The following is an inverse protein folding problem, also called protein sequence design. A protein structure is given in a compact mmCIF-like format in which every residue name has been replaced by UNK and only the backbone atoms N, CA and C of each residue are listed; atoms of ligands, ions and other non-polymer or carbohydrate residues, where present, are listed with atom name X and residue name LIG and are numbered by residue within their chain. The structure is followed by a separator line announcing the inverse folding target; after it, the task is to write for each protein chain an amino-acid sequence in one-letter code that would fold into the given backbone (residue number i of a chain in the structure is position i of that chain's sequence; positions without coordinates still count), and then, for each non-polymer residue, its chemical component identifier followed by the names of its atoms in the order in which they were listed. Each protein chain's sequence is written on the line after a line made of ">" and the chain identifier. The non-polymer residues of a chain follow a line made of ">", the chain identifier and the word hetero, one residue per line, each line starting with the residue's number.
data_IF_109661402290
#
_entry.id   IF_109661402290
#
_cell.length_a   1.000
_cell.length_b   1.000
_cell.length_c   1.000
_cell.angle_alpha   90.00
_cell.angle_beta   90.00
_cell.angle_gamma   90.00
#
_symmetry.space_group_name_H-M   'P 1'
#
loop_
_entity.id
_entity.type
_entity.pdbx_description
1 polymer ?
#
# COMPACT_ATOMS: atom_id res chain seq x y z
N UNK A 1 10.61 3.08 -35.21
CA UNK A 1 9.84 2.02 -34.97
C UNK A 1 8.66 2.21 -36.11
N UNK A 2 7.99 1.68 -36.58
CA UNK A 2 6.56 2.40 -37.28
C UNK A 2 5.16 1.01 -36.18
N UNK A 3 4.58 1.46 -35.57
CA UNK A 3 3.58 0.54 -34.97
C UNK A 3 2.36 0.85 -36.04
N UNK A 4 1.70 -0.18 -36.13
CA UNK A 4 0.29 -0.01 -37.02
C UNK A 4 -0.59 -0.70 -35.95
N UNK A 5 -1.61 0.73 -35.55
CA UNK A 5 -2.85 0.28 -34.97
C UNK A 5 -4.31 -0.15 -35.84
N UNK A 6 -4.04 -0.64 -37.08
CA UNK A 6 -5.24 -1.13 -37.51
C UNK A 6 -5.40 -2.69 -36.96
N UNK A 7 -6.72 -2.88 -36.91
CA UNK A 7 -7.60 -3.79 -36.33
C UNK A 7 -8.20 -3.80 -34.88
N UNK A 8 -7.59 -4.20 -34.05
CA UNK A 8 -8.09 -3.78 -32.28
C UNK A 8 -7.13 -2.85 -32.25
N UNK A 9 -7.30 -1.69 -32.40
CA UNK A 9 -6.29 -0.59 -31.48
C UNK A 9 -6.10 -0.72 -30.28
N UNK A 10 -7.72 -1.20 -29.54
CA UNK A 10 -7.38 -1.13 -28.08
C UNK A 10 -6.59 -1.93 -27.03
N UNK A 11 -6.96 -3.35 -27.79
CA UNK A 11 -6.00 -4.07 -27.64
C UNK A 11 -4.49 -4.29 -27.73
N UNK A 12 -4.57 -3.57 -28.67
CA UNK A 12 -2.29 -3.40 -29.52
C UNK A 12 -1.94 -2.12 -28.34
N UNK A 13 -2.41 -1.44 -28.10
CA UNK A 13 -2.37 0.05 -27.02
C UNK A 13 -1.63 -0.57 -26.01
N UNK A 14 -2.54 -1.39 -25.11
CA UNK A 14 -2.62 -2.18 -23.84
C UNK A 14 -1.76 -2.95 -24.15
N UNK A 15 -1.29 -3.65 -25.17
CA UNK A 15 0.18 -4.82 -24.85
C UNK A 15 1.52 -3.99 -24.99
N UNK A 16 0.98 -2.78 -25.91
CA UNK A 16 2.23 -1.84 -25.79
C UNK A 16 2.80 -1.12 -24.75
N UNK A 17 1.51 -0.85 -23.80
CA UNK A 17 1.55 -0.55 -22.47
C UNK A 17 1.86 -1.43 -21.12
N UNK A 18 1.86 -2.72 -21.73
CA UNK A 18 2.38 -3.50 -20.78
C UNK A 18 3.88 -3.81 -21.35
N UNK A 19 4.07 -4.15 -22.67
CA UNK A 19 5.71 -3.67 -22.81
C UNK A 19 6.55 -2.62 -22.37
N UNK A 20 6.19 -1.58 -22.19
CA UNK A 20 6.34 -0.51 -21.77
C UNK A 20 6.74 -0.67 -19.93
N UNK A 21 5.92 -1.29 -19.79
CA UNK A 21 5.98 -1.43 -17.69
C UNK A 21 7.26 -2.52 -17.74
N UNK A 22 7.26 -3.51 -18.67
CA UNK A 22 8.31 -4.82 -18.51
C UNK A 22 10.15 -3.70 -18.63
N UNK A 23 9.81 -3.25 -18.77
CA UNK A 23 11.19 -2.46 -19.75
C UNK A 23 11.43 -1.21 -18.89
N UNK A 24 10.31 -0.73 -18.03
CA UNK A 24 10.48 0.43 -17.41
C UNK A 24 11.28 1.07 -16.46
N UNK A 25 12.18 -0.38 -15.97
CA UNK A 25 13.53 0.01 -14.78
C UNK A 25 14.61 0.16 -15.96
N UNK A 26 14.34 0.26 -17.20
CA UNK A 26 15.60 0.95 -17.80
C UNK A 26 15.47 1.63 -18.41
N UNK A 27 14.62 2.68 -18.08
CA UNK A 27 14.11 3.70 -18.76
C UNK A 27 14.12 4.73 -17.89
N UNK A 28 14.90 6.22 -18.59
CA UNK A 28 14.28 7.63 -17.44
C UNK A 28 13.41 7.74 -17.75
N UNK A 29 13.05 8.88 -16.67
CA UNK A 29 11.53 9.61 -16.65
C UNK A 29 11.61 10.26 -18.15
N UNK A 30 12.11 11.04 -18.66
CA UNK A 30 12.22 11.26 -19.96
C UNK A 30 11.84 10.76 -21.12
N UNK A 31 12.76 9.57 -21.09
CA UNK A 31 12.57 8.51 -22.15
C UNK A 31 10.88 7.74 -22.34
N UNK A 32 10.42 7.73 -20.77
CA UNK A 32 9.32 6.84 -20.72
C UNK A 32 7.87 8.40 -21.22
N UNK A 33 7.65 9.98 -20.86
CA UNK A 33 7.29 10.83 -21.15
C UNK A 33 7.54 10.68 -22.90
N UNK A 34 8.50 10.64 -23.53
CA UNK A 34 8.99 10.34 -25.26
C UNK A 34 8.30 9.50 -25.86
N UNK A 35 8.26 8.44 -24.88
CA UNK A 35 7.55 7.04 -25.21
C UNK A 35 5.92 7.36 -25.39
N UNK A 36 5.48 7.70 -24.58
CA UNK A 36 3.96 7.96 -23.84
C UNK A 36 3.30 8.45 -25.09
N UNK A 37 4.41 9.68 -24.99
CA UNK A 37 3.78 10.41 -26.00
C UNK A 37 3.74 10.38 -27.61
N UNK A 38 4.78 9.39 -27.70
CA UNK A 38 4.60 8.80 -29.03
C UNK A 38 3.79 7.91 -29.81
N UNK A 39 3.50 7.05 -28.51
CA UNK A 39 2.36 5.92 -28.64
C UNK A 39 1.48 6.80 -28.66
N UNK A 40 0.76 7.82 -27.80
CA UNK A 40 -0.49 8.43 -27.99
C UNK A 40 -0.86 9.16 -28.76
N UNK A 41 0.51 9.44 -29.65
CA UNK A 41 -0.02 10.47 -31.12
C UNK A 41 -0.20 9.83 -31.79
N UNK A 42 0.61 8.54 -32.48
CA UNK A 42 0.42 7.81 -33.22
C UNK A 42 -0.90 7.13 -32.99
N UNK A 43 -1.29 7.05 -32.06
CA UNK A 43 -2.48 6.39 -31.93
C UNK A 43 -3.98 7.08 -32.33
N UNK A 44 -3.68 8.11 -32.09
CA UNK A 44 -4.53 9.22 -32.38
C UNK A 44 -4.65 9.85 -33.69
N UNK A 45 -3.35 9.75 -34.35
CA UNK A 45 -3.16 9.93 -35.86
C UNK A 45 -3.86 8.38 -36.34
N UNK A 46 -3.43 7.45 -36.39
CA UNK A 46 -4.04 6.13 -37.30
C UNK A 46 -5.93 6.12 -36.72
N UNK A 47 -6.16 6.02 -35.77
CA UNK A 47 -7.76 5.45 -35.13
C UNK A 47 -8.47 7.13 -35.16
N UNK A 48 -7.89 8.13 -35.53
CA UNK A 48 -8.51 9.42 -34.88
C UNK A 48 -9.61 9.71 -33.98
N UNK A 49 -9.12 8.76 -32.88
CA UNK A 49 -10.02 8.60 -31.47
C UNK A 49 -8.74 8.57 -30.29
N UNK A 50 -9.47 9.21 -29.01
CA UNK A 50 -8.21 9.04 -28.12
C UNK A 50 -8.36 7.95 -27.10
N UNK A 51 -7.29 7.56 -26.31
CA UNK A 51 -7.16 6.75 -25.68
C UNK A 51 -8.33 6.40 -24.86
N UNK A 52 -8.22 5.07 -24.30
CA UNK A 52 -9.54 4.85 -23.28
C UNK A 52 -9.24 5.38 -22.04
N UNK A 53 -9.62 6.02 -20.91
CA UNK A 53 -9.26 6.74 -19.79
C UNK A 53 -8.57 5.37 -18.95
N UNK A 54 -8.88 4.13 -18.82
CA UNK A 54 -7.96 3.05 -18.13
C UNK A 54 -6.78 2.97 -18.43
N UNK A 55 -6.74 3.13 -20.01
CA UNK A 55 -5.07 3.11 -20.46
C UNK A 55 -4.15 4.46 -20.33
N UNK A 56 -4.52 5.29 -20.40
CA UNK A 56 -4.10 7.21 -19.89
C UNK A 56 -3.97 6.68 -18.70
N UNK A 57 -4.55 6.49 -17.61
CA UNK A 57 -4.19 6.37 -16.25
C UNK A 57 -3.01 5.23 -15.96
N UNK A 58 -2.80 4.14 -16.94
CA UNK A 58 -1.71 3.28 -16.83
C UNK A 58 -0.76 4.37 -17.32
N UNK A 59 -0.60 4.66 -18.91
CA UNK A 59 0.36 5.66 -19.12
C UNK A 59 0.98 6.55 -18.35
N UNK A 60 -0.02 7.76 -17.30
CA UNK A 60 0.38 8.29 -16.36
C UNK A 60 1.26 8.08 -15.32
N UNK A 61 0.74 6.81 -14.84
CA UNK A 61 1.55 6.00 -13.33
C UNK A 61 2.76 5.90 -14.17
N UNK A 62 2.75 5.08 -14.88
CA UNK A 62 4.20 5.05 -15.87
C UNK A 62 5.34 6.07 -16.28
N UNK A 63 4.52 7.45 -16.12
CA UNK A 63 5.78 8.64 -16.36
C UNK A 63 6.10 8.84 -14.30
N UNK A 64 5.30 8.87 -13.66
CA UNK A 64 4.97 8.94 -12.72
C UNK A 64 6.07 7.84 -11.85
N UNK A 65 6.11 7.16 -12.10
CA UNK A 65 6.93 5.92 -11.40
C UNK A 65 7.90 5.91 -11.02
N UNK A 66 8.82 7.18 -10.73
CA UNK A 66 10.30 7.69 -10.14
C UNK A 66 9.51 8.07 -8.76
N UNK A 67 8.06 9.03 -8.45
CA UNK A 67 7.75 9.77 -7.78
C UNK A 67 6.78 8.64 -6.86
N UNK A 68 6.33 7.75 -7.22
CA UNK A 68 5.43 6.74 -6.17
C UNK A 68 6.16 5.74 -6.41
N UNK A 69 7.43 5.20 -6.60
CA UNK A 69 8.34 4.14 -6.12
C UNK A 69 9.38 4.85 -5.18
N UNK A 70 9.15 5.66 -4.86
CA UNK A 70 10.40 6.85 -4.11
C UNK A 70 9.61 6.60 -2.49
N UNK A 71 10.50 5.26 -1.97
CA UNK A 71 9.76 5.19 -0.40
C UNK A 71 10.81 5.86 1.00
N UNK A 72 11.07 6.78 0.17
CA UNK A 72 11.76 7.85 1.86
C UNK A 72 10.44 8.26 2.53
N UNK A 73 10.72 8.24 3.65
CA UNK A 73 9.72 8.49 4.56
C UNK A 73 9.55 10.07 4.53
N UNK A 74 10.79 11.35 4.66
CA UNK A 74 10.64 12.42 4.74
C UNK A 74 10.33 13.03 3.54
N UNK A 75 9.85 12.33 2.56
CA UNK A 75 9.75 13.09 0.77
C UNK A 75 8.85 13.93 0.88
N UNK A 76 7.73 14.09 1.95
CA UNK A 76 6.76 15.13 2.44
C UNK A 76 7.38 16.37 2.60
N UNK A 77 8.58 16.24 3.24
CA UNK A 77 9.47 17.47 3.97
C UNK A 77 10.36 17.92 3.12
N UNK A 78 11.09 17.05 2.59
CA UNK A 78 12.38 17.12 1.55
C UNK A 78 12.00 17.86 0.13
N UNK A 79 10.72 17.45 -0.49
CA UNK A 79 10.53 17.64 -2.08
C UNK A 79 9.36 18.85 -1.68
N UNK A 80 9.41 20.09 -2.27
CA UNK A 80 8.27 20.83 -2.86
C UNK A 80 7.43 20.42 -3.28
N UNK A 81 6.79 19.60 -4.01
CA UNK A 81 5.70 19.00 -4.85
C UNK A 81 5.94 17.71 -4.48
N UNK A 82 6.27 16.78 -3.35
CA UNK A 82 5.85 15.38 -3.31
C UNK A 82 4.49 14.81 -3.64
N UNK A 83 4.62 13.61 -4.50
CA UNK A 83 3.73 12.73 -4.74
C UNK A 83 4.00 11.44 -3.68
N UNK A 84 2.84 11.01 -2.99
CA UNK A 84 2.17 9.85 -2.35
C UNK A 84 1.31 8.66 -3.15
N UNK A 85 2.15 7.32 -3.22
CA UNK A 85 1.28 6.49 -2.92
C UNK A 85 0.34 5.98 -2.61
N UNK A 86 -0.77 5.44 -2.96
CA UNK A 86 -1.73 4.75 -1.87
C UNK A 86 -1.34 4.24 -0.65
N UNK A 87 -0.39 3.47 -0.51
CA UNK A 87 -0.06 2.76 0.11
C UNK A 87 0.83 3.53 1.14
N UNK A 88 1.73 4.52 0.87
CA UNK A 88 2.35 5.48 1.88
C UNK A 88 1.07 6.61 1.80
N UNK A 89 0.14 7.30 1.69
CA UNK A 89 -1.09 7.78 2.53
C UNK A 89 -1.95 6.99 3.16
N UNK A 90 -2.01 5.71 2.95
CA UNK A 90 -2.47 5.11 3.82
C UNK A 90 -1.99 4.37 5.19
N UNK A 91 -0.40 4.31 5.22
CA UNK A 91 0.29 4.28 6.15
C UNK A 91 0.21 5.75 6.74
N UNK A 92 0.66 7.09 6.31
CA UNK A 92 0.22 8.16 6.91
C UNK A 92 -1.29 8.13 7.38
N UNK A 93 -2.34 7.73 7.25
CA UNK A 93 -3.84 7.88 7.79
C UNK A 93 -4.03 7.02 8.99
N UNK A 94 -2.89 5.83 9.33
CA UNK A 94 -3.02 4.95 10.30
C UNK A 94 -2.18 5.66 11.63
N UNK A 95 -1.14 6.71 11.15
CA UNK A 95 -0.32 6.89 12.03
C UNK A 95 -0.98 8.61 12.83
N UNK A 96 -1.44 8.86 11.71
CA UNK A 96 -2.15 10.23 12.21
C UNK A 96 -3.19 10.14 13.32
N UNK A 97 -3.21 10.36 14.32
CA UNK A 97 -4.34 10.34 15.39
C UNK A 97 -5.24 10.73 14.87
N UNK A 98 -6.13 9.74 14.86
CA UNK A 98 -7.99 10.23 14.33
C UNK A 98 -8.21 10.84 15.40
N UNK A 99 -8.82 12.17 14.80
CA UNK A 99 -9.52 13.23 15.90
C UNK A 99 -10.50 12.71 16.50
N UNK A 100 -10.89 11.62 16.62
CA UNK A 100 -12.04 10.31 17.73
C UNK A 100 -10.81 10.63 18.60
N UNK A 101 -9.96 9.73 18.28
CA UNK A 101 -8.65 9.65 19.45
C UNK A 101 -8.48 11.33 20.17
N UNK A 102 -8.67 12.55 19.91
CA UNK A 102 -7.98 13.43 20.57
C UNK A 102 -9.79 13.98 21.29
N UNK A 103 -10.78 13.33 21.06
CA UNK A 103 -12.02 13.44 21.59
C UNK A 103 -12.18 12.66 23.04
N UNK A 104 -11.55 11.62 22.59
CA UNK A 104 -11.66 10.47 23.23
C UNK A 104 -10.99 10.38 24.80
N UNK A 105 -9.69 10.83 24.46
CA UNK A 105 -8.50 10.89 25.18
C UNK A 105 -8.65 12.17 25.73
N UNK A 106 -8.92 12.26 27.08
CA UNK A 106 -8.63 13.62 28.24
C UNK A 106 -7.00 14.12 28.26
N UNK A 107 -7.06 15.15 28.65
CA UNK A 107 -5.68 16.19 28.64
C UNK A 107 -4.72 15.01 29.38
N UNK A 108 -5.51 14.03 30.78
CA UNK A 108 -4.74 13.29 31.61
C UNK A 108 -4.33 12.29 30.97
N UNK A 109 -4.52 12.26 29.47
CA UNK A 109 -3.97 10.76 28.62
C UNK A 109 -4.86 9.49 28.81
N UNK A 110 -5.96 9.60 29.29
CA UNK A 110 -6.61 8.55 29.78
C UNK A 110 -7.85 8.57 29.02
N UNK A 111 -8.04 7.66 28.28
CA UNK A 111 -9.29 6.90 27.57
C UNK A 111 -10.45 6.92 28.70
N UNK A 112 -11.70 7.54 27.98
CA UNK A 112 -12.79 7.63 28.81
C UNK A 112 -13.69 7.19 28.10
N UNK A 113 -13.50 6.09 26.71
CA UNK A 113 -14.67 5.38 26.31
C UNK A 113 -15.02 4.37 27.07
N UNK A 114 -16.20 4.09 27.35
CA UNK A 114 -17.42 2.92 27.72
C UNK A 114 -16.13 1.24 27.24
N UNK A 115 -16.50 0.74 28.42
CA UNK A 115 -15.57 -0.55 28.00
C UNK A 115 -16.49 -1.58 27.13
N UNK A 116 -16.05 -1.90 26.05
CA UNK A 116 -16.96 -2.99 25.73
C UNK A 116 -16.95 -3.98 26.38
N UNK A 117 -17.97 -4.94 26.18
CA UNK A 117 -18.06 -6.30 27.41
C UNK A 117 -16.97 -7.68 26.51
N UNK A 118 -16.17 -7.37 25.22
CA UNK A 118 -15.50 -7.73 24.66
C UNK A 118 -13.97 -8.06 25.35
N UNK A 119 -13.75 -6.64 26.16
CA UNK A 119 -12.66 -6.45 26.37
C UNK A 119 -12.15 -6.56 28.03
N UNK A 120 -13.94 -6.61 28.01
CA UNK A 120 -13.88 -7.28 29.87
C UNK A 120 -13.76 -8.86 29.97
N UNK A 121 -14.11 -9.54 28.97
CA UNK A 121 -13.92 -10.91 29.09
C UNK A 121 -12.26 -11.11 28.21
N UNK A 122 -11.89 -10.45 27.56
CA UNK A 122 -10.36 -10.55 27.74
C UNK A 122 -9.15 -10.62 28.67
N UNK A 123 -9.49 -9.26 29.30
CA UNK A 123 -9.23 -9.28 30.82
C UNK A 123 -9.15 -10.69 31.76
N UNK A 124 -10.69 -10.85 31.90
CA UNK A 124 -11.12 -12.00 32.95
C UNK A 124 -10.20 -13.39 32.14
N UNK A 125 -10.05 -13.17 31.09
CA UNK A 125 -9.10 -14.92 30.37
C UNK A 125 -8.08 -14.77 30.58
N UNK A 126 -7.05 -13.76 30.84
CA UNK A 126 -5.66 -13.42 30.96
C UNK A 126 -5.24 -13.76 32.83
N UNK A 127 -6.46 -13.35 33.58
CA UNK A 127 -6.21 -13.37 35.15
C UNK A 127 -6.33 -14.63 35.26
N UNK A 128 -7.52 -15.38 34.35
CA UNK A 128 -7.98 -17.18 34.92
C UNK A 128 -6.51 -17.75 34.62
N UNK A 129 -6.04 -16.88 33.43
CA UNK A 129 -4.34 -18.43 32.91
C UNK A 129 -3.52 -17.94 33.56
N UNK A 130 -2.83 -16.79 34.13
CA UNK A 130 -2.18 -16.33 35.37
C UNK A 130 -2.54 -17.07 36.80
N UNK A 131 -4.12 -17.39 36.74
CA UNK A 131 -4.12 -17.97 38.07
C UNK A 131 -3.68 -19.26 37.71
N UNK A 132 -4.43 -20.07 36.60
CA UNK A 132 -3.84 -21.54 36.75
C UNK A 132 -2.61 -21.57 36.33
N UNK A 133 -1.08 -21.09 35.94
CA UNK A 133 0.09 -21.09 35.60
C UNK A 133 0.80 -20.50 36.85
N UNK A 134 0.42 -20.10 38.08
CA UNK A 134 0.79 -19.79 38.97
C UNK A 134 0.11 -20.50 40.21
N UNK A 135 -0.61 -21.59 40.43
CA UNK A 135 -1.02 -22.70 40.79
C UNK A 135 0.15 -23.63 41.82
N UNK A 136 0.51 -24.39 42.60
CA UNK A 136 1.16 -25.47 42.84
C UNK A 136 1.47 -26.24 42.60
N UNK A 137 1.88 -26.92 41.45
CA UNK A 137 2.28 -28.19 40.81
C UNK A 137 2.63 -29.15 41.64
N UNK A 138 1.87 -30.20 42.12
CA UNK A 138 2.09 -31.48 42.59
C UNK A 138 3.82 -31.97 42.33
N UNK A 139 4.97 -32.33 43.74
CA UNK A 139 6.16 -32.77 42.59
C UNK A 139 6.15 -34.22 42.47
N UNK A 140 6.44 -34.50 41.26
CA UNK A 140 6.45 -35.82 40.96
C UNK A 140 7.63 -36.57 41.23
N UNK A 141 7.28 -37.16 42.17
CA UNK A 141 8.87 -38.15 42.48
C UNK A 141 9.34 -39.33 41.73
N UNK A 142 9.96 -39.86 40.82
CA UNK A 142 10.48 -41.14 40.56
C UNK A 142 11.68 -41.96 41.45
N UNK A 143 10.60 -43.15 41.46
CA UNK A 143 11.84 -43.95 42.37
C UNK A 143 12.47 -44.63 40.63
N UNK A 144 13.79 -44.59 41.00
CA UNK A 144 14.60 -45.31 39.77
C UNK A 144 15.28 -46.59 40.70
N UNK A 145 14.39 -47.18 41.24
CA UNK A 145 14.77 -49.05 41.51
C UNK A 145 14.19 -49.77 41.05
N UNK A 146 13.59 -49.68 39.47
CA UNK A 146 13.15 -50.68 38.44
C UNK A 146 13.69 -50.40 37.47
N UNK A 147 14.68 -50.39 36.75
CA UNK A 147 15.20 -50.37 35.48
C UNK A 147 16.48 -51.20 35.68
#
# INVERSE_FOLDING_TARGET
>A
MNIDFKGDYKAKLNEIIDGLYENKSGMSRNQRIWAVQYYTDEYVRQTGERPESGALDRLATLILDDEIADKDRMKMRNNEYPIMSDDQQERRDREVASIKWAEEVGVDGKDHRPKTSKTVRSRERRFMSYREFTKVQPVITYNLREI
#
